data_IF_059478977847
#
_entry.id   IF_059478977847
#
_cell.length_a   1.000
_cell.length_b   1.000
_cell.length_c   1.000
_cell.angle_alpha   90.00
_cell.angle_beta   90.00
_cell.angle_gamma   90.00
#
_symmetry.space_group_name_H-M   'P 1'
#
loop_
_entity.id
_entity.type
_entity.pdbx_description
1 polymer ?
#
# COMPACT_ATOMS: atom_id res chain seq x y z
N UNK A 1 11.34 3.61 -10.83
CA UNK A 1 12.08 2.66 -10.03
C UNK A 1 11.78 2.61 -8.28
N UNK A 2 11.32 1.25 -7.86
CA UNK A 2 10.78 0.67 -6.88
C UNK A 2 11.51 1.25 -6.21
N UNK A 3 10.71 1.28 -4.80
CA UNK A 3 11.10 1.65 -3.82
C UNK A 3 10.93 0.24 -2.93
N UNK A 4 12.10 -0.45 -3.61
CA UNK A 4 12.71 -2.16 -2.38
C UNK A 4 12.86 -1.90 -1.24
N UNK A 5 11.94 -1.15 -0.70
CA UNK A 5 11.96 -1.26 0.99
C UNK A 5 12.45 -2.42 1.82
N UNK A 6 12.73 -4.15 1.55
CA UNK A 6 12.64 -4.99 2.10
C UNK A 6 13.65 -5.60 1.38
N UNK A 7 14.07 -5.42 0.48
CA UNK A 7 15.33 -5.72 -0.44
C UNK A 7 15.05 -7.12 -1.12
N UNK A 8 13.83 -7.39 -1.38
CA UNK A 8 13.26 -8.49 -2.45
C UNK A 8 14.25 -9.01 -3.44
N UNK A 9 14.93 -9.76 -3.95
CA UNK A 9 15.86 -10.13 -4.82
C UNK A 9 15.41 -10.88 -5.87
N UNK A 10 14.07 -11.46 -5.49
CA UNK A 10 13.39 -12.83 -6.86
C UNK A 10 12.67 -11.52 -7.94
N UNK A 11 12.34 -10.59 -7.84
CA UNK A 11 11.96 -9.63 -9.08
C UNK A 11 12.24 -7.99 -8.72
N UNK A 12 12.31 -8.18 -9.84
CA UNK A 12 11.73 -6.03 -10.21
C UNK A 12 10.25 -6.02 -10.48
N UNK A 13 9.93 -4.63 -10.22
CA UNK A 13 8.88 -3.92 -10.49
C UNK A 13 9.18 -2.20 -10.98
N UNK A 14 8.41 -1.91 -11.80
CA UNK A 14 8.84 -0.58 -12.16
C UNK A 14 6.76 -0.38 -13.23
N UNK A 15 6.72 1.07 -12.44
CA UNK A 15 6.06 2.11 -13.24
C UNK A 15 6.31 1.61 -14.72
N UNK A 16 5.32 1.24 -15.42
CA UNK A 16 5.66 1.10 -17.19
C UNK A 16 5.45 2.40 -17.60
N UNK A 17 5.74 3.23 -18.32
CA UNK A 17 5.16 3.75 -19.38
C UNK A 17 5.56 3.46 -20.89
N UNK A 18 4.48 3.15 -21.84
CA UNK A 18 4.59 2.18 -22.95
C UNK A 18 5.81 2.64 -24.03
N UNK A 19 6.80 1.74 -24.09
CA UNK A 19 8.09 1.54 -24.80
C UNK A 19 8.56 -0.13 -25.35
N UNK A 20 8.33 -1.15 -24.17
CA UNK A 20 8.51 -2.95 -24.45
C UNK A 20 7.42 -3.34 -24.83
N UNK A 21 8.01 -4.44 -25.66
CA UNK A 21 7.32 -5.72 -25.74
C UNK A 21 7.64 -6.50 -24.55
N UNK A 22 6.03 -6.58 -24.85
CA UNK A 22 5.49 -7.28 -22.93
C UNK A 22 4.90 -8.83 -23.57
N UNK A 23 5.59 -10.06 -23.04
CA UNK A 23 4.58 -11.14 -23.55
C UNK A 23 3.71 -11.57 -22.89
N UNK A 24 2.88 -11.06 -21.73
CA UNK A 24 1.97 -11.20 -21.36
C UNK A 24 1.24 -9.70 -20.33
N UNK A 25 0.63 -9.41 -20.72
CA UNK A 25 -0.89 -8.66 -19.81
C UNK A 25 -1.58 -8.46 -18.89
N UNK A 26 -2.35 -8.33 -17.91
CA UNK A 26 -3.13 -8.60 -16.71
C UNK A 26 -3.72 -7.54 -16.24
N UNK A 27 -5.09 -7.22 -16.71
CA UNK A 27 -5.98 -6.03 -15.91
C UNK A 27 -6.53 -6.46 -14.83
N UNK A 28 -6.11 -5.83 -13.23
CA UNK A 28 -6.90 -5.02 -12.21
C UNK A 28 -7.86 -4.19 -12.05
N UNK A 29 -9.10 -4.90 -10.97
CA UNK A 29 -8.81 -5.87 -10.90
C UNK A 29 -9.59 -7.32 -11.30
N UNK A 30 -9.17 -8.37 -11.55
CA UNK A 30 -9.63 -9.19 -12.22
C UNK A 30 -8.98 -10.39 -12.66
N UNK A 31 -7.52 -9.90 -12.74
CA UNK A 31 -6.55 -10.65 -13.31
C UNK A 31 -6.78 -10.94 -14.91
N UNK A 32 -7.59 -10.34 -15.58
CA UNK A 32 -7.83 -10.38 -16.88
C UNK A 32 -6.50 -10.26 -17.63
N UNK A 33 -6.31 -11.66 -17.99
CA UNK A 33 -5.36 -11.39 -19.20
C UNK A 33 -5.48 -11.08 -20.55
N UNK A 34 -4.25 -10.50 -21.30
CA UNK A 34 -4.58 -9.68 -22.55
C UNK A 34 -5.82 -8.42 -22.07
N UNK A 35 -6.44 -8.17 -21.03
CA UNK A 35 -6.83 -6.49 -20.30
C UNK A 35 -6.07 -5.18 -20.26
N UNK A 36 -7.06 -4.69 -20.61
CA UNK A 36 -6.34 -3.06 -20.45
C UNK A 36 -7.22 -2.32 -19.42
N UNK A 37 -6.58 -1.56 -18.64
CA UNK A 37 -7.50 -0.59 -17.17
C UNK A 37 -6.71 0.99 -17.35
N UNK A 38 -7.69 1.28 -17.58
CA UNK A 38 -7.02 2.93 -16.72
C UNK A 38 -6.69 3.41 -15.72
N UNK A 39 -5.28 3.34 -15.43
CA UNK A 39 -4.83 3.61 -14.10
C UNK A 39 -3.09 3.57 -14.11
N UNK A 40 -2.85 3.11 -13.20
CA UNK A 40 -1.37 2.54 -13.57
C UNK A 40 -1.16 1.43 -13.86
N UNK A 41 0.10 1.05 -14.88
CA UNK A 41 0.93 0.41 -15.32
C UNK A 41 2.23 -0.18 -14.66
N UNK A 42 2.31 -1.64 -14.01
CA UNK A 42 3.69 -1.90 -13.63
C UNK A 42 4.10 -3.12 -14.33
N UNK A 43 5.01 -2.65 -15.01
CA UNK A 43 5.79 -4.13 -15.42
C UNK A 43 6.71 -4.97 -14.04
N UNK A 44 6.62 -6.15 -14.25
CA UNK A 44 7.03 -7.00 -13.36
C UNK A 44 7.91 -8.20 -13.89
N UNK A 45 9.15 -8.24 -13.36
CA UNK A 45 10.70 -9.25 -14.31
C UNK A 45 10.86 -9.65 -13.29
N UNK A 46 10.84 -11.11 -13.47
CA UNK A 46 11.43 -12.54 -12.68
C UNK A 46 12.76 -13.11 -13.64
N UNK A 47 13.22 -14.35 -12.54
CA UNK A 47 14.14 -14.69 -13.61
C UNK A 47 13.70 -16.03 -14.87
N UNK A 48 12.29 -15.98 -14.11
CA UNK A 48 11.88 -16.85 -15.28
C UNK A 48 10.96 -16.14 -16.34
N UNK A 49 10.15 -14.89 -15.79
CA UNK A 49 9.64 -14.57 -17.43
C UNK A 49 9.03 -12.48 -16.53
N UNK A 50 8.50 -12.22 -17.37
CA UNK A 50 7.90 -10.74 -17.32
C UNK A 50 6.82 -10.52 -18.08
N UNK A 51 5.95 -9.83 -16.98
CA UNK A 51 4.40 -9.15 -17.28
C UNK A 51 3.90 -8.13 -16.89
N UNK A 52 3.00 -7.73 -17.57
CA UNK A 52 2.94 -6.15 -17.17
C UNK A 52 1.31 -6.41 -16.31
N UNK A 53 1.15 -4.98 -15.58
CA UNK A 53 -0.46 -5.40 -14.56
C UNK A 53 -0.51 -3.63 -15.08
N UNK A 54 -1.64 -3.85 -15.50
CA UNK A 54 -2.82 -2.59 -15.69
C UNK A 54 -3.77 -2.23 -14.60
N UNK A 55 -3.41 -1.57 -13.84
CA UNK A 55 -4.29 -1.27 -12.50
C UNK A 55 -5.12 -0.64 -12.14
N UNK A 56 -6.28 0.10 -12.41
CA UNK A 56 -7.67 0.53 -12.10
C UNK A 56 -7.08 1.67 -11.16
N UNK A 57 -7.01 2.74 -11.39
CA UNK A 57 -6.97 3.88 -10.53
C UNK A 57 -8.29 4.28 -9.37
N UNK A 58 -8.07 4.28 -7.94
CA UNK A 58 -9.08 5.06 -7.62
C UNK A 58 -9.61 6.81 -7.90
N UNK A 59 -10.43 7.06 -7.42
CA UNK A 59 -11.51 8.25 -7.32
C UNK A 59 -11.83 9.25 -6.62
N UNK A 60 -11.10 8.67 -5.30
CA UNK A 60 -12.07 9.19 -4.06
C UNK A 60 -10.91 9.91 -3.50
N UNK A 61 -9.72 10.59 -3.87
CA UNK A 61 -9.27 11.87 -4.05
C UNK A 61 -8.37 12.16 -4.80
N UNK A 62 -8.06 13.37 -5.28
CA UNK A 62 -6.66 13.73 -6.39
C UNK A 62 -5.53 13.59 -5.27
N UNK A 63 -5.21 13.99 -4.31
CA UNK A 63 -4.32 13.69 -3.32
C UNK A 63 -3.57 11.86 -3.44
N UNK A 64 -4.65 10.97 -3.45
CA UNK A 64 -4.28 10.01 -3.42
C UNK A 64 -2.88 8.85 -4.02
N UNK A 65 -2.39 8.10 -2.92
CA UNK A 65 -1.06 7.88 -3.10
C UNK A 65 -0.59 6.93 -4.85
N UNK A 66 -0.28 6.69 -5.49
CA UNK A 66 0.38 6.50 -6.53
C UNK A 66 1.86 5.82 -6.23
N UNK A 67 1.80 4.01 -5.83
CA UNK A 67 3.17 3.55 -5.29
C UNK A 67 2.89 2.24 -6.03
N UNK A 68 4.22 1.48 -6.38
CA UNK A 68 4.58 0.31 -6.96
C UNK A 68 5.81 -0.08 -5.64
N UNK A 69 5.78 -0.74 -5.01
CA UNK A 69 6.54 -2.07 -4.14
C UNK A 69 7.04 -2.76 -3.61
N UNK A 70 7.87 -3.48 -3.21
CA UNK A 70 8.00 -5.04 -2.93
C UNK A 70 7.30 -5.08 -1.39
N UNK A 71 6.30 -6.40 -1.50
CA UNK A 71 5.58 -6.23 -0.66
C UNK A 71 6.70 -7.21 0.84
N UNK A 72 6.43 -7.04 2.25
CA UNK A 72 7.21 -7.60 3.05
C UNK A 72 7.38 -9.15 2.77
N UNK A 73 6.53 -9.70 2.37
CA UNK A 73 6.86 -11.47 1.83
C UNK A 73 8.41 -11.57 0.95
N UNK A 74 8.77 -10.65 -0.01
CA UNK A 74 9.60 -10.68 -0.60
C UNK A 74 8.65 -11.72 -1.72
N UNK A 75 7.60 -11.70 -2.01
CA UNK A 75 7.12 -12.86 -3.20
C UNK A 75 5.82 -12.21 -3.83
N UNK A 76 5.78 -11.27 -3.02
CA UNK A 76 4.28 -10.64 -3.78
C UNK A 76 5.05 -8.85 -4.13
N UNK A 77 4.01 -8.12 -4.91
CA UNK A 77 4.14 -6.96 -5.11
C UNK A 77 3.14 -6.15 -4.64
N UNK A 78 3.21 -4.84 -3.75
CA UNK A 78 1.85 -4.12 -3.70
C UNK A 78 2.13 -2.86 -4.29
N UNK A 79 0.53 -2.46 -5.17
CA UNK A 79 0.46 -1.58 -6.09
C UNK A 79 -0.67 -0.49 -5.91
N UNK A 80 -0.55 0.66 -5.64
CA UNK A 80 -1.22 1.28 -4.98
C UNK A 80 -1.60 2.99 -6.73
N UNK A 81 -2.61 2.40 -7.06
CA UNK A 81 -3.23 3.09 -8.20
C UNK A 81 -4.32 4.36 -7.59
N UNK A 82 -3.74 5.34 -7.73
CA UNK A 82 -4.88 6.61 -6.78
C UNK A 82 -5.27 6.38 -5.99
N UNK A 83 -5.20 5.65 -4.84
CA UNK A 83 -5.38 5.14 -3.27
C UNK A 83 -6.10 3.57 -3.37
N UNK A 84 -6.19 3.40 -4.63
CA UNK A 84 -6.65 1.76 -4.82
C UNK A 84 -5.55 0.73 -4.68
N UNK A 85 -5.40 0.01 -3.45
CA UNK A 85 -4.73 -1.29 -3.15
C UNK A 85 -4.49 -2.45 -3.83
N UNK A 86 -3.24 -2.78 -4.16
CA UNK A 86 -3.54 -4.63 -4.64
C UNK A 86 -2.38 -4.96 -4.10
N UNK A 87 -2.62 -6.24 -3.34
CA UNK A 87 -1.20 -7.58 -3.79
C UNK A 87 -1.46 -8.19 -4.73
N UNK A 88 -0.46 -8.49 -5.13
CA UNK A 88 -0.45 -9.62 -6.41
C UNK A 88 1.08 -10.31 -6.43
N UNK A 89 0.72 -11.75 -6.50
CA UNK A 89 2.60 -12.58 -6.66
C UNK A 89 3.14 -12.02 -7.83
N UNK A 90 4.42 -12.04 -7.88
CA UNK A 90 5.37 -11.48 -8.50
C UNK A 90 5.38 -12.25 -9.27
N UNK A 91 4.83 -13.89 -9.40
CA UNK A 91 5.14 -15.09 -10.61
C UNK A 91 3.78 -15.64 -10.68
N UNK A 92 2.77 -15.46 -10.28
CA UNK A 92 1.19 -16.04 -10.88
C UNK A 92 0.39 -14.80 -10.51
N UNK A 93 0.49 -14.06 -11.57
CA UNK A 93 -0.44 -12.71 -11.41
C UNK A 93 -1.93 -13.09 -11.47
N UNK A 94 -2.34 -13.94 -11.57
CA UNK A 94 -3.72 -14.73 -11.15
C UNK A 94 -4.03 -14.86 -9.42
N UNK A 95 -2.93 -14.78 -8.96
CA UNK A 95 -2.91 -14.83 -7.11
C UNK A 95 -2.74 -13.14 -6.89
N UNK A 96 -3.80 -12.89 -6.79
CA UNK A 96 -3.89 -11.45 -6.06
C UNK A 96 -5.38 -10.67 -5.03
N UNK A 97 -4.87 -9.88 -4.53
CA UNK A 97 -6.29 -8.95 -3.60
C UNK A 97 -6.02 -7.94 -3.39
N UNK A 98 -7.15 -7.48 -3.36
CA UNK A 98 -7.67 -6.04 -2.77
C UNK A 98 -6.90 -5.57 -1.59
N UNK A 99 -6.37 -4.15 -1.29
CA UNK A 99 -5.93 -3.95 -0.10
C UNK A 99 -7.46 -3.46 0.42
N UNK A 100 -8.06 -3.68 1.87
CA UNK A 100 -9.07 -3.29 2.05
C UNK A 100 -9.06 -1.84 2.82
N UNK A 101 -8.72 -0.69 2.07
CA UNK A 101 -8.82 0.16 2.41
C UNK A 101 -8.22 1.23 1.48
N UNK A 102 -9.53 2.38 1.37
CA UNK A 102 -9.28 3.36 0.17
C UNK A 102 -9.84 4.59 0.79
N UNK A 103 -9.35 5.80 0.57
CA UNK A 103 -8.03 5.54 -0.41
C UNK A 103 -7.25 5.74 0.26
N UNK A 104 -5.82 4.94 0.01
CA UNK A 104 -4.89 4.69 0.47
C UNK A 104 -3.78 5.78 0.37
N UNK A 105 -3.55 7.27 1.41
CA UNK A 105 -3.05 8.75 1.05
C UNK A 105 -1.62 8.35 1.32
N UNK A 106 -0.97 7.46 2.13
CA UNK A 106 0.50 7.22 2.11
C UNK A 106 0.92 6.07 2.81
N UNK A 107 2.19 5.73 2.80
CA UNK A 107 2.71 4.79 3.40
C UNK A 107 4.07 4.95 4.53
N UNK A 108 3.95 4.03 5.13
CA UNK A 108 5.71 4.02 5.62
C UNK A 108 6.23 3.02 5.98
N UNK A 109 6.98 2.39 5.31
CA UNK A 109 8.46 0.90 5.26
C UNK A 109 8.57 1.34 6.56
N UNK A 110 8.56 -0.33 7.85
CA UNK A 110 9.21 -0.48 8.75
C UNK A 110 9.81 -1.50 8.83
N UNK A 111 11.24 -1.32 8.20
CA UNK A 111 12.28 -2.31 7.45
C UNK A 111 13.09 -3.22 8.01
N UNK A 112 13.32 -2.77 9.72
CA UNK A 112 13.75 -3.38 10.89
C UNK A 112 12.62 -4.55 10.93
N UNK A 113 11.06 -3.72 11.38
CA UNK A 113 10.03 -5.19 11.67
C UNK A 113 9.52 -5.97 10.10
N UNK A 114 9.94 -5.52 8.83
CA UNK A 114 9.38 -5.89 7.93
C UNK A 114 7.95 -6.07 7.69
N UNK A 115 7.18 -4.62 8.17
CA UNK A 115 5.63 -4.35 7.60
C UNK A 115 5.92 -3.38 6.87
N UNK A 116 5.12 -3.05 6.04
CA UNK A 116 4.60 -2.00 5.24
C UNK A 116 3.29 -1.48 6.09
N UNK A 117 3.59 -0.20 6.62
CA UNK A 117 2.20 0.20 7.12
C UNK A 117 1.57 1.41 5.80
N UNK A 118 0.39 1.25 5.54
CA UNK A 118 -0.47 2.03 4.61
C UNK A 118 -1.54 3.08 5.76
N UNK A 119 -1.89 4.17 5.23
CA UNK A 119 -2.97 4.86 6.14
C UNK A 119 -3.65 5.33 5.16
N UNK A 120 -5.33 5.81 5.42
CA UNK A 120 -6.15 6.63 4.73
C UNK A 120 -6.22 7.92 5.39
N UNK A 121 -7.65 8.24 5.88
CA UNK A 121 -7.82 9.44 5.96
C UNK A 121 -7.99 9.21 7.48
N UNK A 122 -8.64 7.86 8.01
CA UNK A 122 -8.56 7.93 9.68
C UNK A 122 -7.98 6.91 10.19
N UNK A 123 -7.47 5.57 9.61
CA UNK A 123 -6.86 4.75 10.28
C UNK A 123 -5.64 4.46 9.43
N UNK A 124 -4.70 3.63 9.89
CA UNK A 124 -3.83 2.70 9.24
C UNK A 124 -4.05 0.94 8.78
N UNK A 125 -3.17 0.47 8.08
CA UNK A 125 -2.94 -0.91 7.91
C UNK A 125 -1.68 -1.13 7.96
N UNK A 126 -1.37 -2.02 8.46
CA UNK A 126 0.16 -2.88 8.60
C UNK A 126 0.01 -4.05 7.45
N UNK A 127 0.39 -4.32 6.77
CA UNK A 127 0.78 -5.41 5.75
C UNK A 127 2.35 -6.25 6.25
N UNK A 128 2.22 -7.55 6.96
CA UNK A 128 3.25 -8.25 7.38
C UNK A 128 4.15 -8.82 6.78
N UNK A 129 5.19 -9.23 7.29
CA UNK A 129 5.80 -10.73 5.99
C UNK A 129 4.99 -12.29 5.99
N UNK A 130 4.66 -12.30 7.30
CA UNK A 130 3.94 -13.73 7.07
C UNK A 130 2.31 -13.56 6.26
N UNK A 131 2.24 -12.59 5.92
CA UNK A 131 0.72 -12.38 4.73
C UNK A 131 -0.06 -11.91 5.66
N UNK A 132 0.03 -11.20 6.41
CA UNK A 132 -1.09 -11.10 7.85
C UNK A 132 -0.97 -9.57 7.96
N UNK A 133 -2.55 -9.17 7.70
CA UNK A 133 -2.78 -7.66 7.80
C UNK A 133 -3.75 -7.42 9.20
N UNK A 134 -3.30 -6.01 9.86
CA UNK A 134 -3.63 -5.31 11.38
C UNK A 134 -4.94 -4.08 10.63
N UNK A 135 -5.52 -4.04 11.06
CA UNK A 135 -5.69 -2.83 11.06
C UNK A 135 -6.09 -1.46 12.71
N UNK A 136 -5.40 -0.76 12.24
CA UNK A 136 -5.72 0.44 13.64
C UNK A 136 -7.22 0.76 13.68
N UNK A 137 -7.50 0.72 15.30
CA UNK A 137 -8.72 1.85 15.57
C UNK A 137 -8.85 3.41 14.73
N UNK A 138 -9.48 3.88 14.93
CA UNK A 138 -9.74 5.36 14.37
C UNK A 138 -8.76 6.21 14.73
N UNK A 139 -7.78 7.13 14.28
CA UNK A 139 -6.66 7.85 14.44
C UNK A 139 -7.52 9.25 14.59
N UNK A 140 -8.06 9.56 13.57
CA UNK A 140 -8.95 10.77 13.24
C UNK A 140 -10.45 11.14 12.48
N UNK A 141 -10.83 11.98 12.52
CA UNK A 141 -11.82 12.19 11.64
C UNK A 141 -11.75 12.75 10.25
N UNK A 142 -10.17 13.49 10.04
CA UNK A 142 -10.39 13.64 8.83
C UNK A 142 -9.03 14.09 8.07
N UNK A 143 -8.31 13.26 8.49
CA UNK A 143 -6.65 13.15 8.28
C UNK A 143 -5.81 12.79 8.78
N UNK A 144 -4.75 12.26 8.25
CA UNK A 144 -3.79 12.01 9.24
C UNK A 144 -2.33 12.84 8.68
N UNK A 145 -1.37 13.34 9.35
CA UNK A 145 -0.21 13.86 8.86
C UNK A 145 0.73 13.37 9.28
N UNK A 146 2.03 13.92 9.09
CA UNK A 146 3.48 13.60 9.88
C UNK A 146 3.60 11.91 9.88
N UNK A 147 3.31 11.45 9.49
CA UNK A 147 3.55 9.67 9.92
C UNK A 147 4.19 8.97 9.51
N UNK A 148 5.35 8.55 10.59
CA UNK A 148 6.51 8.04 10.21
C UNK A 148 6.70 7.10 11.28
N UNK A 149 7.31 6.01 11.06
CA UNK A 149 8.13 5.00 12.01
C UNK A 149 9.36 5.49 12.71
N UNK A 150 9.38 5.11 13.87
CA UNK A 150 10.52 5.00 14.95
C UNK A 150 10.22 4.33 16.11
N UNK A 151 11.27 2.88 16.04
CA UNK A 151 11.63 2.74 17.24
C UNK A 151 10.81 1.62 17.70
N UNK A 152 10.17 0.68 16.48
CA UNK A 152 8.84 -0.12 16.22
C UNK A 152 7.71 0.50 16.62
N UNK A 153 7.72 1.76 16.42
CA UNK A 153 6.36 1.99 16.43
C UNK A 153 6.23 3.10 15.34
N UNK A 154 4.88 3.09 14.89
CA UNK A 154 4.06 4.20 14.17
C UNK A 154 3.43 5.47 14.94
N UNK A 155 4.01 6.60 14.72
CA UNK A 155 3.86 7.81 15.30
C UNK A 155 3.07 8.86 14.03
N UNK A 156 2.35 9.75 14.58
CA UNK A 156 1.83 10.74 13.63
C UNK A 156 0.89 11.70 14.14
N UNK A 157 -0.11 11.95 13.47
CA UNK A 157 -0.85 13.15 14.40
C UNK A 157 -2.50 12.90 13.09
N UNK A 158 -3.18 12.88 14.28
CA UNK A 158 -4.89 13.39 13.46
C UNK A 158 -5.71 13.94 13.84
N UNK A 159 -6.61 14.53 13.21
CA UNK A 159 -7.22 15.81 13.10
C UNK A 159 -8.60 15.43 14.06
N UNK A 160 -8.56 16.32 15.45
CA UNK A 160 -10.02 16.33 16.09
C UNK A 160 -10.83 17.38 15.87
N UNK A 161 -11.86 17.50 15.39
CA UNK A 161 -12.75 18.27 14.81
C UNK A 161 -13.10 18.78 16.28
N UNK A 162 -13.42 18.05 16.77
CA UNK A 162 -14.21 18.94 18.50
C UNK A 162 -12.97 19.78 19.05
N UNK A 163 -12.17 19.54 18.75
CA UNK A 163 -10.49 20.43 19.30
C UNK A 163 -10.55 21.63 18.26
N UNK A 164 -10.53 21.04 17.00
CA UNK A 164 -10.04 21.50 15.80
C UNK A 164 -8.76 21.88 15.34
N UNK A 165 -7.57 20.80 16.46
CA UNK A 165 -6.47 20.03 16.25
C UNK A 165 -5.96 19.27 15.85
N UNK A 166 -4.78 19.05 15.22
CA UNK A 166 -3.92 18.07 15.49
C UNK A 166 -3.37 17.07 16.60
N UNK A 167 -3.94 16.10 17.21
CA UNK A 167 -3.41 15.50 18.06
C UNK A 167 -2.57 14.56 18.02
N UNK A 168 -1.55 14.09 18.50
CA UNK A 168 -0.41 13.16 18.42
C UNK A 168 -1.19 11.31 18.79
N UNK A 169 -0.81 9.86 18.22
CA UNK A 169 -1.21 8.94 18.34
C UNK A 169 0.07 8.40 18.07
N UNK A 170 0.55 6.95 18.61
CA UNK A 170 1.11 6.10 18.52
C UNK A 170 0.58 4.80 18.17
N UNK A 171 1.22 3.88 17.43
CA UNK A 171 0.76 2.33 17.56
C UNK A 171 1.76 1.59 17.33
N UNK A 172 1.97 0.37 17.90
CA UNK A 172 2.93 -0.39 17.58
C UNK A 172 2.67 -1.37 16.67
N UNK A 173 4.08 -1.20 15.65
CA UNK A 173 4.23 -1.45 14.42
C UNK A 173 3.46 -2.96 14.03
N UNK A 174 3.98 -3.84 14.70
CA UNK A 174 3.27 -5.09 14.51
C UNK A 174 1.88 -5.49 14.88
N UNK A 175 1.21 -4.89 15.38
CA UNK A 175 0.21 -4.94 16.08
C UNK A 175 -1.02 -4.33 15.53
N UNK A 176 -0.53 -3.30 15.30
CA UNK A 176 -1.52 -1.73 15.13
C UNK A 176 -2.46 -1.39 16.45
N UNK A 177 -1.94 -1.98 17.74
CA UNK A 177 -2.49 -0.96 18.84
C UNK A 177 -1.76 0.04 19.11
N UNK A 178 -2.66 0.63 19.88
CA UNK A 178 -1.83 2.28 20.04
C UNK A 178 -2.88 3.12 21.09
N UNK A 179 -2.61 4.49 21.37
CA UNK A 179 -3.39 5.34 22.15
C UNK A 179 -2.75 6.84 20.97
N UNK A 180 -3.86 7.86 21.86
CA UNK A 180 -3.91 8.85 21.19
C UNK A 180 -5.00 9.18 19.82
N UNK A 181 -4.29 9.98 19.22
CA UNK A 181 -5.01 10.45 17.79
C UNK A 181 -6.82 11.02 18.24
N UNK A 182 -7.82 11.30 17.29
CA UNK A 182 -8.89 11.92 17.70
C UNK A 182 -9.78 10.34 17.04
N UNK A 183 -10.27 9.46 17.96
CA UNK A 183 -11.01 8.52 17.81
C UNK A 183 -12.37 8.90 18.40
N UNK A 184 -13.22 9.29 17.15
CA UNK A 184 -14.73 9.71 17.54
C UNK A 184 -15.17 8.84 18.53
N UNK A 185 -16.35 9.11 19.55
CA UNK A 185 -17.30 8.65 20.15
C UNK A 185 -17.77 7.55 18.96
N UNK A 186 -17.87 6.60 19.51
CA UNK A 186 -19.15 5.54 18.80
C UNK A 186 -20.94 5.70 18.87
#
# INVERSE_FOLDING_TARGET
MIENFFGATSFSAAIFEDDEEVEFAYAYPGAIKDGWVAGLSVQVKTDLSSWVGHFSAGRESPNALNLCCAHPDGLQIVVIAKGLGYVVSSRQPEDWQLIPMRPIMGCCPATDENVLVLFGYTYALGLLSDGTTWRSQELSWDGLRNVHVSAGKVLGEGWDASTSKFVPFELDVLTGKGSGGAMPPL
#
